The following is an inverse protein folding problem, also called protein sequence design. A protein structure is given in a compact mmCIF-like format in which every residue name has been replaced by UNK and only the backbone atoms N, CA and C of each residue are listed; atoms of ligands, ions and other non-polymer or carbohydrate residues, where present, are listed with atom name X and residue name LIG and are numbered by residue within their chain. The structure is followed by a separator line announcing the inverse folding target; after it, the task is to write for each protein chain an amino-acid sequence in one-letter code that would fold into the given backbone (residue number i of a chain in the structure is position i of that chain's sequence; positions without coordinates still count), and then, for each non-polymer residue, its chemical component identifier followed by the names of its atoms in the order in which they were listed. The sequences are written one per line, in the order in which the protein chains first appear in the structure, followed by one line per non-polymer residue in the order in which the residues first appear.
data_IF_320898262746
#
_entry.id   IF_320898262746
#
_cell.length_a   1.000
_cell.length_b   1.000
_cell.length_c   1.000
_cell.angle_alpha   90.00
_cell.angle_beta   90.00
_cell.angle_gamma   90.00
#
_symmetry.space_group_name_H-M   'P 1'
#
loop_
_entity.id
_entity.type
_entity.pdbx_description
1 polymer ?
#
# COMPACT_ATOMS: atom_id res chain seq x y z
N UNK A 1 25.71 -23.44 23.91
CA UNK A 1 24.11 -23.33 25.08
C UNK A 1 23.19 -22.61 24.36
N UNK A 2 22.80 -23.21 23.17
CA UNK A 2 21.48 -22.89 22.69
C UNK A 2 20.48 -23.35 21.91
N UNK A 3 20.96 -25.08 22.44
CA UNK A 3 20.30 -25.98 21.70
C UNK A 3 19.31 -26.46 22.60
N UNK A 4 19.06 -26.32 23.96
CA UNK A 4 18.16 -27.40 24.61
C UNK A 4 16.99 -26.00 24.63
N UNK A 5 16.93 -24.79 24.20
CA UNK A 5 16.05 -23.90 23.95
C UNK A 5 14.83 -24.28 23.11
N UNK A 6 14.65 -24.80 21.80
CA UNK A 6 14.48 -25.31 20.39
C UNK A 6 13.25 -26.43 21.28
N UNK A 7 13.46 -26.86 21.85
CA UNK A 7 12.69 -28.39 22.62
C UNK A 7 11.15 -27.68 23.39
N UNK A 8 11.22 -26.01 23.69
CA UNK A 8 10.45 -25.52 24.63
C UNK A 8 9.13 -25.33 23.28
N UNK A 9 8.37 -25.99 23.24
CA UNK A 9 7.09 -25.22 21.97
C UNK A 9 5.92 -24.16 22.44
N UNK A 10 5.48 -23.65 22.29
CA UNK A 10 4.31 -22.84 22.76
C UNK A 10 3.28 -23.98 22.46
N UNK A 11 2.09 -23.41 22.98
CA UNK A 11 0.86 -24.04 22.96
C UNK A 11 0.41 -24.38 21.19
N UNK A 12 -0.02 -24.97 20.66
CA UNK A 12 -0.04 -25.25 19.44
C UNK A 12 -1.38 -25.30 18.87
N UNK A 13 -2.36 -24.87 20.03
CA UNK A 13 -4.09 -24.34 19.78
C UNK A 13 -3.79 -22.69 19.85
N UNK A 14 -2.62 -22.16 20.55
CA UNK A 14 -2.93 -20.88 20.40
C UNK A 14 -2.25 -19.83 19.12
N UNK A 15 -1.06 -20.96 18.59
CA UNK A 15 -0.33 -20.66 17.76
C UNK A 15 -1.33 -20.75 16.75
N UNK A 16 -1.74 -21.97 16.40
CA UNK A 16 -2.89 -22.22 15.13
C UNK A 16 -4.21 -21.09 15.22
N UNK A 17 -4.45 -20.61 16.16
CA UNK A 17 -5.54 -19.35 16.62
C UNK A 17 -4.69 -18.18 15.79
N UNK A 18 -3.78 -17.95 16.48
CA UNK A 18 -2.87 -16.68 16.06
C UNK A 18 -2.72 -17.01 14.49
N UNK A 19 -2.53 -17.63 13.85
CA UNK A 19 -2.18 -18.17 12.56
C UNK A 19 -3.10 -17.41 11.59
N UNK A 20 -4.68 -17.95 12.39
CA UNK A 20 -5.80 -17.78 11.68
C UNK A 20 -6.81 -16.62 11.37
N UNK A 21 -6.03 -15.96 12.40
CA UNK A 21 -6.50 -14.20 12.53
C UNK A 21 -5.80 -13.08 12.09
N UNK A 22 -4.00 -13.37 12.18
CA UNK A 22 -3.39 -12.79 12.05
C UNK A 22 -2.64 -12.28 9.96
N UNK A 23 -2.45 -11.58 10.03
CA UNK A 23 -2.20 -11.10 8.60
C UNK A 23 -0.76 -11.96 8.03
N UNK A 24 -0.27 -12.83 6.86
CA UNK A 24 0.46 -13.21 6.46
C UNK A 24 1.70 -12.25 6.58
N UNK A 25 1.86 -11.16 6.75
CA UNK A 25 2.88 -10.11 6.60
C UNK A 25 3.75 -9.41 8.12
N UNK A 26 2.51 -9.71 8.83
CA UNK A 26 3.09 -9.18 10.07
C UNK A 26 2.89 -10.94 11.19
N UNK A 27 2.49 -12.15 10.35
CA UNK A 27 3.01 -13.07 11.19
C UNK A 27 3.99 -13.57 12.28
N UNK A 28 4.99 -13.32 11.33
CA UNK A 28 6.84 -13.44 11.43
C UNK A 28 7.30 -13.11 12.78
N UNK A 29 7.22 -11.05 12.67
CA UNK A 29 7.41 -10.20 13.79
C UNK A 29 6.48 -10.34 14.19
N UNK A 30 5.28 -10.85 14.55
CA UNK A 30 4.43 -11.14 15.67
C UNK A 30 4.60 -12.16 16.41
N UNK A 31 4.82 -13.51 15.61
CA UNK A 31 4.71 -14.72 16.10
C UNK A 31 6.30 -14.77 16.54
N UNK A 32 7.37 -14.02 16.48
CA UNK A 32 8.43 -13.90 16.97
C UNK A 32 8.45 -13.20 18.54
N UNK A 33 7.67 -12.12 18.37
CA UNK A 33 7.98 -11.46 19.65
C UNK A 33 7.02 -11.82 20.94
N UNK A 34 6.06 -12.53 20.87
CA UNK A 34 5.34 -13.36 21.33
C UNK A 34 5.45 -15.00 21.80
N UNK A 35 6.62 -15.18 20.99
CA UNK A 35 7.63 -16.81 21.25
C UNK A 35 8.72 -16.32 22.51
N UNK A 36 9.24 -14.98 22.29
CA UNK A 36 10.73 -14.54 23.13
C UNK A 36 9.52 -13.99 24.03
N UNK A 37 8.44 -13.70 24.27
CA UNK A 37 8.25 -13.36 26.07
C UNK A 37 7.45 -14.97 26.24
N UNK A 38 7.04 -16.09 25.60
CA UNK A 38 6.73 -16.73 26.39
C UNK A 38 7.97 -17.96 26.79
N UNK A 39 9.72 -17.83 26.02
CA UNK A 39 10.36 -18.29 26.93
C UNK A 39 10.98 -17.46 28.37
N UNK A 40 10.71 -15.88 27.70
CA UNK A 40 10.85 -15.49 28.85
C UNK A 40 10.08 -15.81 30.12
N UNK A 41 8.89 -16.11 30.20
CA UNK A 41 7.97 -16.04 31.17
C UNK A 41 8.36 -17.60 31.71
N UNK A 42 8.21 -18.72 30.90
CA UNK A 42 8.80 -20.26 30.80
C UNK A 42 10.09 -20.29 31.92
N UNK A 43 10.68 -19.50 31.66
CA UNK A 43 12.29 -19.12 32.57
C UNK A 43 11.70 -19.20 34.21
N UNK A 44 11.14 -17.33 34.76
CA UNK A 44 11.05 -17.13 35.07
C UNK A 44 9.34 -18.20 36.19
N UNK A 45 8.46 -18.85 35.59
CA UNK A 45 7.35 -19.24 35.86
C UNK A 45 7.13 -21.02 36.06
N UNK A 46 7.57 -21.22 34.88
CA UNK A 46 7.44 -22.73 34.68
C UNK A 46 5.96 -22.85 33.17
N UNK A 47 6.18 -23.98 33.14
CA UNK A 47 5.49 -24.65 31.99
C UNK A 47 3.81 -24.09 32.17
N UNK A 48 3.66 -24.01 33.23
CA UNK A 48 1.84 -23.87 33.18
C UNK A 48 1.63 -22.49 33.12
N UNK A 49 2.34 -21.73 33.78
CA UNK A 49 2.02 -19.89 33.88
C UNK A 49 2.54 -19.78 32.16
N UNK A 50 3.35 -19.81 31.60
CA UNK A 50 3.75 -19.60 30.67
C UNK A 50 2.62 -19.71 29.50
N UNK A 51 2.31 -21.29 29.38
CA UNK A 51 1.01 -21.41 28.80
C UNK A 51 -0.36 -20.52 28.55
N UNK A 52 -0.90 -20.33 30.12
CA UNK A 52 -1.68 -19.50 30.37
C UNK A 52 -1.56 -17.99 29.86
N UNK A 53 -0.33 -17.52 30.19
CA UNK A 53 0.09 -16.16 29.67
C UNK A 53 0.18 -15.79 28.38
N UNK A 54 1.10 -16.60 27.42
CA UNK A 54 0.79 -16.73 25.64
C UNK A 54 -0.43 -16.93 25.90
N UNK A 55 -1.42 -17.32 26.40
CA UNK A 55 -3.08 -16.94 26.01
C UNK A 55 -3.80 -16.07 25.62
N UNK A 56 -3.09 -15.01 26.99
CA UNK A 56 -3.89 -14.04 27.43
C UNK A 56 -3.10 -12.50 26.21
N UNK A 57 -1.88 -13.13 26.17
CA UNK A 57 -1.05 -12.19 25.23
C UNK A 57 -1.36 -12.65 23.63
N UNK A 58 -1.74 -13.26 23.15
CA UNK A 58 -2.39 -13.67 21.49
C UNK A 58 -3.39 -13.43 21.75
N UNK A 59 -4.23 -13.25 23.05
CA UNK A 59 -5.75 -12.49 22.71
C UNK A 59 -5.62 -11.15 22.90
N UNK A 60 -4.80 -10.39 23.47
CA UNK A 60 -4.36 -8.72 23.91
C UNK A 60 -3.90 -8.50 22.54
N UNK A 61 -3.13 -9.09 21.83
CA UNK A 61 -2.53 -8.88 20.37
C UNK A 61 -3.29 -8.79 19.46
N UNK A 62 -4.49 -9.02 19.31
CA UNK A 62 -5.74 -8.98 18.50
C UNK A 62 -6.36 -7.44 18.55
N UNK A 63 -5.61 -6.74 18.55
CA UNK A 63 -6.15 -5.44 17.92
C UNK A 63 -6.35 -5.05 16.21
N UNK A 64 -7.38 -3.70 15.77
CA UNK A 64 -8.30 -4.27 14.64
C UNK A 64 -6.99 -3.85 14.07
N UNK A 65 -5.57 -3.87 14.35
CA UNK A 65 -4.19 -3.16 13.39
C UNK A 65 -4.02 -4.16 12.66
N UNK A 66 -4.01 -5.53 13.57
CA UNK A 66 -3.12 -7.20 13.61
C UNK A 66 -4.08 -7.77 12.66
N UNK A 67 -5.78 -8.16 12.37
CA UNK A 67 -6.60 -8.53 12.16
C UNK A 67 -6.81 -8.16 10.93
N UNK A 68 -6.29 -9.22 9.86
CA UNK A 68 -6.68 -9.32 8.48
C UNK A 68 -7.59 -8.37 8.21
N UNK A 69 -7.63 -7.20 7.51
CA UNK A 69 -8.35 -6.42 7.45
C UNK A 69 -8.62 -6.62 5.83
N UNK A 70 -9.50 -7.39 5.36
CA UNK A 70 -9.91 -7.91 3.94
C UNK A 70 -10.77 -7.25 3.80
N UNK A 71 -10.79 -6.14 3.28
CA UNK A 71 -11.40 -5.50 1.88
C UNK A 71 -10.68 -4.12 1.66
N UNK A 72 -9.78 -4.16 0.52
CA UNK A 72 -9.97 -3.15 -0.02
C UNK A 72 -10.87 -2.61 -0.80
N UNK A 73 -11.69 -1.24 -0.69
CA UNK A 73 -12.77 -0.91 -0.99
C UNK A 73 -12.08 -0.66 -2.46
N UNK A 74 -12.81 -1.47 -3.59
CA UNK A 74 -12.59 -1.11 -4.86
C UNK A 74 -13.35 0.51 -4.64
N UNK A 75 -11.92 1.44 -5.02
CA UNK A 75 -12.14 2.61 -5.35
C UNK A 75 -12.42 2.60 -6.32
N UNK A 76 -14.20 3.14 -6.72
CA UNK A 76 -14.04 3.67 -8.22
C UNK A 76 -13.76 4.32 -8.55
N UNK A 77 -12.70 4.16 -9.61
CA UNK A 77 -11.63 5.28 -10.31
C UNK A 77 -12.23 6.39 -10.69
N UNK A 78 -13.36 6.54 -11.18
CA UNK A 78 -13.72 7.86 -11.50
C UNK A 78 -13.63 8.55 -10.63
N UNK A 79 -14.74 8.35 -9.05
CA UNK A 79 -14.41 9.41 -7.87
C UNK A 79 -12.86 9.69 -7.71
N UNK A 80 -11.77 9.21 -8.00
CA UNK A 80 -10.14 9.83 -8.37
C UNK A 80 -10.11 10.33 -8.75
N UNK A 81 -10.57 10.28 -10.23
CA UNK A 81 -10.09 11.35 -11.56
C UNK A 81 -10.98 12.25 -11.03
N UNK A 82 -11.92 12.58 -10.70
CA UNK A 82 -12.94 13.76 -10.53
C UNK A 82 -11.99 14.43 -9.31
N UNK A 83 -11.33 14.14 -8.19
CA UNK A 83 -11.16 14.91 -7.34
C UNK A 83 -9.37 15.50 -8.02
N UNK A 84 -8.45 14.51 -8.67
CA UNK A 84 -7.41 15.27 -9.16
C UNK A 84 -7.67 16.16 -10.09
N UNK A 85 -9.03 15.77 -11.10
CA UNK A 85 -9.40 17.08 -12.05
C UNK A 85 -9.66 18.55 -11.30
N UNK A 86 -10.08 18.21 -10.50
CA UNK A 86 -10.80 19.14 -9.49
C UNK A 86 -9.54 20.06 -8.52
N UNK A 87 -8.33 19.23 -8.15
CA UNK A 87 -7.78 19.69 -7.53
C UNK A 87 -6.67 20.34 -8.38
N UNK A 88 -6.45 19.44 -9.83
CA UNK A 88 -5.21 20.14 -10.90
C UNK A 88 -6.04 21.82 -11.38
N UNK A 89 -7.57 21.62 -11.19
CA UNK A 89 -7.89 22.98 -12.38
C UNK A 89 -8.15 24.10 -11.53
N UNK A 90 -8.22 23.50 -9.88
CA UNK A 90 -7.54 24.55 -8.96
C UNK A 90 -5.90 24.98 -8.68
N UNK A 91 -5.32 24.30 -8.90
CA UNK A 91 -4.10 24.94 -9.28
C UNK A 91 -3.08 25.77 -10.60
N UNK A 92 -4.30 25.17 -11.21
CA UNK A 92 -4.08 25.69 -13.14
C UNK A 92 -4.66 27.13 -12.66
N UNK A 93 -5.54 27.65 -12.12
CA UNK A 93 -6.42 28.52 -11.65
C UNK A 93 -5.63 29.97 -10.93
N UNK A 94 -4.68 29.08 -9.82
CA UNK A 94 -3.74 30.04 -8.95
C UNK A 94 -2.79 30.40 -9.66
N UNK A 95 -2.41 29.67 -10.90
CA UNK A 95 -0.94 30.07 -11.10
C UNK A 95 -1.37 30.41 -13.00
N UNK A 96 -2.22 31.57 -12.74
CA UNK A 96 -2.53 31.86 -13.93
C UNK A 96 -1.47 32.66 -15.24
N UNK A 97 -0.56 33.65 -14.47
CA UNK A 97 0.54 33.60 -15.62
C UNK A 97 1.34 32.29 -16.32
N UNK A 98 1.84 31.72 -15.72
CA UNK A 98 2.69 30.58 -15.82
C UNK A 98 2.20 29.52 -16.81
N UNK A 99 0.55 29.34 -15.84
CA UNK A 99 -0.27 28.45 -16.95
C UNK A 99 -0.65 29.15 -18.42
N UNK A 100 -0.54 30.57 -18.80
CA UNK A 100 -0.86 30.96 -19.65
C UNK A 100 0.09 31.01 -20.71
N UNK A 101 0.68 31.21 -20.48
CA UNK A 101 2.47 31.05 -20.96
C UNK A 101 2.40 29.58 -21.74
N UNK A 102 2.35 28.68 -20.76
CA UNK A 102 2.98 27.37 -21.47
C UNK A 102 1.43 27.21 -21.96
N UNK A 103 -0.17 27.49 -22.24
CA UNK A 103 -1.18 27.10 -22.91
C UNK A 103 -0.73 27.74 -24.25
N UNK A 104 -0.44 28.85 -24.34
CA UNK A 104 -0.55 30.15 -25.78
C UNK A 104 0.51 29.05 -26.67
N UNK A 105 1.89 29.09 -25.98
CA UNK A 105 3.26 28.48 -26.59
C UNK A 105 2.85 27.26 -27.50
N UNK A 106 1.85 26.03 -26.32
CA UNK A 106 1.81 24.81 -26.65
C UNK A 106 0.38 24.94 -28.11
N UNK A 107 -0.30 26.03 -27.70
CA UNK A 107 -1.07 26.44 -28.71
C UNK A 107 -0.68 26.81 -30.41
N UNK A 108 0.22 27.54 -30.33
CA UNK A 108 0.78 28.05 -30.90
C UNK A 108 1.34 27.13 -32.21
N UNK A 109 2.39 26.43 -31.02
CA UNK A 109 3.40 25.56 -32.11
C UNK A 109 2.37 24.48 -32.77
N UNK A 110 1.26 23.90 -31.91
CA UNK A 110 0.56 23.21 -32.39
C UNK A 110 0.02 23.34 -33.81
N UNK A 111 -0.73 24.89 -33.76
CA UNK A 111 -1.54 25.53 -34.86
C UNK A 111 -0.37 25.61 -36.03
N UNK A 112 0.68 26.08 -35.87
CA UNK A 112 2.19 26.10 -36.68
C UNK A 112 2.45 24.81 -37.25
N UNK A 113 2.55 23.79 -36.73
CA UNK A 113 2.38 21.96 -36.90
C UNK A 113 1.42 21.58 -37.85
N UNK A 114 0.45 21.94 -37.60
CA UNK A 114 -0.92 21.25 -38.04
C UNK A 114 -0.65 22.87 -39.93
N UNK A 115 -0.29 24.07 -39.98
CA UNK A 115 -0.68 24.50 -40.74
C UNK A 115 0.82 23.60 -41.87
N UNK A 116 1.75 23.28 -41.38
CA UNK A 116 2.79 22.78 -42.23
C UNK A 116 2.75 21.46 -42.50
N UNK A 117 2.08 20.65 -41.86
CA UNK A 117 1.60 19.16 -42.20
C UNK A 117 0.92 19.55 -43.67
N UNK A 118 -0.46 20.40 -42.87
CA UNK A 118 -1.32 20.52 -44.32
C UNK A 118 -0.99 21.44 -45.44
N UNK A 119 0.07 22.08 -45.31
CA UNK A 119 0.87 22.96 -46.65
C UNK A 119 1.67 21.82 -47.43
N UNK A 120 2.52 20.47 -46.63
CA UNK A 120 3.36 19.47 -47.43
C UNK A 120 2.49 18.38 -47.69
N UNK A 121 1.07 18.34 -47.14
CA UNK A 121 0.12 17.13 -47.82
C UNK A 121 -0.26 18.07 -49.22
N UNK A 122 -0.56 19.36 -49.10
CA UNK A 122 -1.34 19.92 -50.49
C UNK A 122 0.12 20.04 -51.48
N UNK A 123 1.46 19.91 -51.35
CA UNK A 123 2.29 20.02 -52.31
C UNK A 123 2.55 18.52 -52.93
N UNK A 124 2.60 17.95 -51.91
CA UNK A 124 2.12 16.09 -52.30
C UNK A 124 1.55 15.52 -53.11
N UNK A 125 0.14 16.67 -53.05
CA UNK A 125 -1.13 16.02 -53.85
C UNK A 125 -0.92 16.90 -55.26
N UNK A 126 -0.62 17.72 -55.24
CA UNK A 126 -0.12 18.89 -56.40
C UNK A 126 0.91 17.77 -57.39
N UNK A 127 2.36 17.39 -56.88
CA UNK A 127 3.17 16.47 -57.22
C UNK A 127 2.81 15.41 -57.95
N UNK A 128 1.65 14.84 -57.44
CA UNK A 128 0.98 13.62 -58.18
C UNK A 128 -0.28 13.66 -59.12
N UNK A 129 -0.31 15.14 -59.89
CA UNK A 129 -1.01 15.07 -60.85
C UNK A 129 -0.28 15.86 -61.98
#
# INVERSE_FOLDING_TARGET
MTEDFYDIDPPKRAERFFEWYCNPRLRETIGGDLYERYIDNYEQHGLKKANRKYWIDVIRFMNRHTLKRSKQSKFNNMSMLSNYFKVGFRNLVRNKSFTAINVLGLSVSMAVCLIIILMINDQLSYDRF
#
